data_IF_340868818994
#
_entry.id   IF_340868818994
#
_cell.length_a   1.000
_cell.length_b   1.000
_cell.length_c   1.000
_cell.angle_alpha   90.00
_cell.angle_beta   90.00
_cell.angle_gamma   90.00
#
_symmetry.space_group_name_H-M   'P 1'
#
loop_
_entity.id
_entity.type
_entity.pdbx_description
1 polymer ?
#
# COMPACT_ATOMS: atom_id res chain seq x y z
N UNK A 1 24.37 26.67 -8.62
CA UNK A 1 24.99 25.89 -7.79
C UNK A 1 26.28 25.14 -8.02
N UNK A 2 27.34 24.85 -6.88
CA UNK A 2 28.23 23.92 -7.21
C UNK A 2 28.58 22.76 -7.68
N UNK A 3 29.12 22.45 -8.80
CA UNK A 3 29.10 20.62 -8.76
C UNK A 3 29.80 20.27 -7.84
N UNK A 4 29.26 19.55 -6.93
CA UNK A 4 29.71 18.30 -6.54
C UNK A 4 30.49 16.98 -7.09
N UNK A 5 31.51 16.27 -7.45
CA UNK A 5 31.90 15.29 -8.25
C UNK A 5 31.70 13.82 -7.16
N UNK A 6 30.67 13.67 -6.56
CA UNK A 6 30.05 12.84 -5.81
C UNK A 6 28.78 12.13 -6.95
N UNK A 7 29.46 11.15 -6.99
CA UNK A 7 28.11 10.13 -7.46
C UNK A 7 27.17 9.79 -6.77
N UNK A 8 25.66 10.41 -6.27
CA UNK A 8 24.55 9.70 -5.25
C UNK A 8 23.94 8.55 -6.51
N UNK A 9 24.67 6.71 -5.46
CA UNK A 9 23.56 6.02 -6.35
C UNK A 9 22.28 5.91 -5.05
N UNK A 10 20.68 5.40 -5.80
CA UNK A 10 19.77 4.72 -4.80
C UNK A 10 19.86 3.40 -5.45
N UNK A 11 19.97 2.76 -4.30
CA UNK A 11 18.88 1.30 -4.73
C UNK A 11 17.77 0.79 -3.76
N UNK A 12 16.59 0.73 -4.80
CA UNK A 12 15.35 0.46 -4.63
C UNK A 12 15.49 -1.04 -4.17
N UNK A 13 14.83 -1.51 -3.42
CA UNK A 13 14.32 -2.80 -3.07
C UNK A 13 12.68 -3.17 -2.67
N UNK A 14 12.73 -4.56 -2.60
CA UNK A 14 11.12 -5.06 -2.04
C UNK A 14 11.78 -5.57 -0.51
N UNK A 15 12.66 -5.86 -0.13
CA UNK A 15 13.28 -6.14 1.23
C UNK A 15 13.23 -4.64 1.76
N UNK A 16 14.20 -4.06 1.15
CA UNK A 16 14.09 -2.65 1.47
C UNK A 16 13.82 -1.53 1.06
N UNK A 17 12.83 -0.49 0.95
CA UNK A 17 12.43 0.72 0.41
C UNK A 17 13.45 1.14 -0.38
N UNK A 18 14.82 2.04 0.30
CA UNK A 18 15.52 2.03 -0.39
C UNK A 18 17.00 2.34 0.11
N UNK A 19 17.96 2.10 -0.48
CA UNK A 19 19.52 2.48 0.14
C UNK A 19 20.40 3.16 -0.31
N UNK A 20 20.78 4.40 0.41
CA UNK A 20 21.38 5.31 -0.07
C UNK A 20 23.05 4.69 -0.20
N UNK A 21 24.24 5.77 -0.98
CA UNK A 21 25.81 5.29 -1.63
C UNK A 21 26.40 5.57 0.83
N UNK A 22 25.24 6.11 1.27
CA UNK A 22 26.41 6.39 2.33
C UNK A 22 25.62 5.39 3.24
N UNK A 23 25.23 4.00 2.92
CA UNK A 23 24.80 3.08 3.92
C UNK A 23 23.19 3.99 4.47
N UNK A 24 22.40 4.26 4.52
CA UNK A 24 21.23 4.71 4.95
C UNK A 24 20.20 3.66 4.42
N UNK A 25 19.54 2.96 5.22
CA UNK A 25 18.67 2.20 4.73
C UNK A 25 17.03 2.60 5.41
N UNK A 26 16.36 2.86 4.47
CA UNK A 26 14.91 3.11 4.83
C UNK A 26 13.91 1.87 5.04
N UNK A 27 13.48 1.36 5.47
CA UNK A 27 12.91 0.25 5.20
C UNK A 27 11.34 -0.11 4.66
N UNK A 28 11.10 -1.15 3.91
CA UNK A 28 9.87 -1.24 3.37
C UNK A 28 8.70 -0.71 3.94
N UNK A 29 7.68 0.03 4.22
CA UNK A 29 6.62 0.00 4.57
C UNK A 29 5.47 -0.51 4.39
N UNK A 30 4.84 -1.85 5.10
CA UNK A 30 4.26 -2.91 4.27
C UNK A 30 2.49 -2.55 4.16
N UNK A 31 2.23 -1.53 3.38
CA UNK A 31 1.09 -0.78 3.47
C UNK A 31 0.13 -1.96 2.97
N UNK A 32 0.20 -2.57 2.11
CA UNK A 32 -0.45 -3.67 1.00
C UNK A 32 -0.59 -5.30 2.11
N UNK A 33 -0.25 -5.56 3.30
CA UNK A 33 -0.55 -6.40 3.81
C UNK A 33 -1.54 -7.39 4.24
N UNK A 34 -2.91 -6.19 4.91
CA UNK A 34 -4.08 -6.33 4.60
C UNK A 34 -5.21 -6.12 3.75
N UNK A 35 -4.79 -5.37 2.96
CA UNK A 35 -5.98 -5.07 1.82
C UNK A 35 -6.01 -5.98 0.55
N UNK A 36 -5.32 -7.24 -0.06
CA UNK A 36 -5.49 -8.37 -0.52
C UNK A 36 -6.85 -9.15 -0.07
N UNK A 37 -6.69 -9.45 0.94
CA UNK A 37 -7.61 -10.42 2.09
C UNK A 37 -8.91 -9.77 1.91
N UNK A 38 -9.00 -8.52 2.20
CA UNK A 38 -9.78 -7.62 2.54
C UNK A 38 -10.89 -7.50 0.76
N UNK A 39 -9.55 -7.09 -0.31
CA UNK A 39 -10.40 -7.39 -1.67
C UNK A 39 -10.62 -8.71 -1.96
N UNK A 40 -10.36 -9.81 -1.85
CA UNK A 40 -10.66 -11.28 -1.99
C UNK A 40 -12.05 -11.57 -1.43
N UNK A 41 -12.24 -11.01 -0.60
CA UNK A 41 -13.49 -11.02 0.46
C UNK A 41 -15.09 -10.53 -0.18
N UNK A 42 -14.36 -9.18 -0.43
CA UNK A 42 -15.57 -8.40 -1.13
C UNK A 42 -15.38 -8.69 -2.67
N UNK A 43 -14.15 -9.54 -3.74
CA UNK A 43 -14.71 -10.38 -4.53
C UNK A 43 -15.86 -11.47 -4.63
N UNK A 44 -15.27 -11.99 -3.78
CA UNK A 44 -16.22 -13.10 -3.33
C UNK A 44 -17.54 -13.18 -3.15
N UNK A 45 -18.17 -12.01 -2.22
CA UNK A 45 -19.08 -11.31 -2.16
C UNK A 45 -19.93 -10.95 -3.14
N UNK A 46 -19.06 -10.23 -4.16
CA UNK A 46 -19.41 -9.81 -5.51
C UNK A 46 -20.55 -10.63 -6.22
N UNK A 47 -19.25 -11.71 -6.04
CA UNK A 47 -19.31 -12.87 -7.56
C UNK A 47 -20.49 -13.79 -6.97
N UNK A 48 -20.61 -13.81 -5.94
CA UNK A 48 -21.98 -14.40 -5.21
C UNK A 48 -23.05 -13.79 -5.69
N UNK A 49 -23.57 -12.83 -5.81
CA UNK A 49 -24.65 -11.75 -5.63
C UNK A 49 -25.20 -12.08 -7.25
N UNK A 50 -26.12 -12.36 -7.19
CA UNK A 50 -27.03 -12.54 -9.20
C UNK A 50 -27.11 -11.50 -9.47
N UNK A 51 -26.47 -11.25 -11.51
CA UNK A 51 -25.99 -10.78 -12.22
C UNK A 51 -27.17 -9.84 -12.31
N UNK A 52 -26.77 -8.25 -12.54
CA UNK A 52 -28.45 -7.67 -12.51
C UNK A 52 -28.78 -6.91 -11.39
N UNK A 53 -28.61 -7.73 -10.17
CA UNK A 53 -29.76 -7.49 -9.10
C UNK A 53 -29.38 -6.00 -8.67
N UNK A 54 -30.24 -5.03 -8.11
CA UNK A 54 -30.61 -3.87 -7.30
C UNK A 54 -29.17 -4.27 -6.00
N UNK A 55 -29.21 -5.42 -5.64
CA UNK A 55 -28.64 -5.14 -4.32
C UNK A 55 -26.52 -5.43 -4.85
N UNK A 56 -26.63 -5.87 -6.01
CA UNK A 56 -25.13 -6.29 -6.74
C UNK A 56 -24.43 -4.72 -6.77
N UNK A 57 -25.18 -3.84 -7.51
CA UNK A 57 -24.94 -2.14 -7.96
C UNK A 57 -24.80 -1.39 -6.00
N UNK A 58 -25.36 -1.45 -5.14
CA UNK A 58 -24.90 -1.14 -3.60
C UNK A 58 -23.46 -1.10 -4.21
N UNK A 59 -22.78 -0.06 -4.08
CA UNK A 59 -21.60 0.64 -3.50
C UNK A 59 -21.85 0.13 -1.93
N UNK A 60 -21.98 -0.57 -1.39
CA UNK A 60 -21.57 -1.00 0.09
C UNK A 60 -20.51 0.17 0.55
N UNK A 61 -21.26 0.88 0.99
CA UNK A 61 -20.50 2.16 1.55
C UNK A 61 -18.93 1.85 1.86
N UNK A 62 -18.11 2.39 1.58
CA UNK A 62 -16.85 2.12 2.38
C UNK A 62 -16.84 2.86 3.44
N UNK A 63 -17.58 1.78 4.61
CA UNK A 63 -17.63 2.23 5.67
C UNK A 63 -15.98 1.86 6.12
N UNK A 64 -15.32 2.96 6.38
CA UNK A 64 -13.90 3.03 6.95
C UNK A 64 -12.78 2.33 6.67
N UNK A 65 -12.31 2.63 5.40
CA UNK A 65 -10.73 2.22 5.36
C UNK A 65 -9.67 3.20 6.27
N UNK A 66 -10.21 4.02 7.06
CA UNK A 66 -9.52 4.95 7.37
C UNK A 66 -8.50 4.73 8.64
N UNK A 67 -8.97 3.45 9.57
CA UNK A 67 -7.85 3.22 10.18
C UNK A 67 -6.55 2.61 10.32
N UNK A 68 -5.63 2.81 8.63
CA UNK A 68 -4.10 2.34 9.01
C UNK A 68 -2.92 3.66 8.64
N UNK A 69 -3.85 4.65 8.92
CA UNK A 69 -3.06 6.20 8.40
C UNK A 69 -2.64 6.47 9.93
N UNK A 70 -2.67 5.96 11.05
CA UNK A 70 -3.02 6.96 12.22
C UNK A 70 -2.13 5.91 13.36
N UNK A 71 -1.03 4.46 12.34
CA UNK A 71 -0.65 3.43 13.90
C UNK A 71 1.14 3.32 13.52
N UNK A 72 1.60 4.09 12.02
CA UNK A 72 2.71 3.62 11.78
C UNK A 72 3.38 5.36 12.20
N UNK A 73 3.01 6.36 12.51
CA UNK A 73 3.54 7.29 12.24
C UNK A 73 4.45 8.06 13.69
N UNK A 74 4.70 7.02 14.89
CA UNK A 74 5.53 7.44 15.97
C UNK A 74 6.61 6.05 15.83
N UNK A 75 7.55 6.68 16.02
CA UNK A 75 9.16 6.27 15.91
C UNK A 75 9.76 5.93 14.78
#
# INVERSE_FOLDING_TARGET
MPRTNSFMGIDLGIKEFYTDSNGDVVSNPRYLRKSPLRLKRRHRRKSARAKGGKNRHSNSSMSNCQTVLDRDTTL
#
